data_IF_864185325161
#
_entry.id   IF_864185325161
#
_cell.length_a   1.000
_cell.length_b   1.000
_cell.length_c   1.000
_cell.angle_alpha   90.00
_cell.angle_beta   90.00
_cell.angle_gamma   90.00
#
_symmetry.space_group_name_H-M   'P 1'
#
loop_
_entity.id
_entity.type
_entity.pdbx_description
1 polymer ?
#
# COMPACT_ATOMS: atom_id res chain seq x y z
N UNK A 1 14.74 -15.18 -22.72
CA UNK A 1 14.35 -13.79 -22.85
C UNK A 1 13.45 -12.65 -21.89
N UNK A 2 14.27 -12.04 -21.53
CA UNK A 2 13.58 -11.44 -20.14
C UNK A 2 12.54 -10.77 -20.40
N UNK A 3 11.34 -11.41 -19.56
CA UNK A 3 10.38 -10.90 -19.07
C UNK A 3 10.30 -9.41 -18.71
N UNK A 4 11.17 -8.47 -19.68
CA UNK A 4 10.64 -7.14 -19.20
C UNK A 4 9.18 -6.06 -18.73
N UNK A 5 8.33 -6.69 -18.98
CA UNK A 5 7.12 -5.89 -18.99
C UNK A 5 6.88 -7.48 -17.32
N UNK A 6 7.34 -8.16 -16.98
CA UNK A 6 7.14 -8.53 -15.44
C UNK A 6 8.05 -8.12 -14.44
N UNK A 7 9.40 -7.39 -15.08
CA UNK A 7 10.45 -7.04 -14.27
C UNK A 7 9.62 -5.38 -13.40
N UNK A 8 8.79 -4.53 -14.67
CA UNK A 8 8.60 -3.07 -14.63
C UNK A 8 7.18 -3.53 -13.66
N UNK A 9 6.56 -4.58 -13.71
CA UNK A 9 5.35 -4.69 -12.72
C UNK A 9 6.06 -5.24 -11.45
N UNK A 10 6.97 -5.87 -11.03
CA UNK A 10 7.22 -5.64 -9.88
C UNK A 10 7.57 -5.07 -9.21
N UNK A 11 8.25 -3.58 -10.16
CA UNK A 11 9.36 -2.58 -9.51
C UNK A 11 8.12 -1.66 -9.01
N UNK A 12 6.95 -1.37 -9.98
CA UNK A 12 5.86 -1.09 -9.49
C UNK A 12 5.01 -1.34 -7.94
N UNK A 13 4.85 -3.04 -8.11
CA UNK A 13 4.34 -3.60 -6.59
C UNK A 13 5.41 -3.15 -5.42
N UNK A 14 7.11 -3.10 -6.05
CA UNK A 14 7.63 -2.77 -4.84
C UNK A 14 7.54 -1.41 -4.39
N UNK A 15 7.53 -0.71 -5.26
CA UNK A 15 7.85 0.90 -5.03
C UNK A 15 6.24 1.17 -4.40
N UNK A 16 5.17 0.49 -4.33
CA UNK A 16 3.77 0.61 -3.97
C UNK A 16 3.73 0.15 -2.30
N UNK A 17 4.60 -1.03 -2.14
CA UNK A 17 4.75 -1.51 -0.81
C UNK A 17 5.43 -0.37 0.16
N UNK A 18 6.26 -0.20 -0.69
CA UNK A 18 7.54 1.06 0.30
C UNK A 18 6.52 2.10 1.00
N UNK A 19 5.68 2.63 -0.10
CA UNK A 19 4.90 3.78 0.43
C UNK A 19 3.81 3.14 1.78
N UNK A 20 3.51 2.16 1.41
CA UNK A 20 2.62 1.79 2.44
C UNK A 20 3.49 1.62 3.64
N UNK A 21 4.52 0.64 3.90
CA UNK A 21 5.51 0.64 4.54
C UNK A 21 5.49 1.56 5.61
N UNK A 22 6.08 2.71 4.32
CA UNK A 22 5.80 3.60 4.99
C UNK A 22 5.51 4.72 6.04
N UNK A 23 4.01 4.58 5.33
CA UNK A 23 2.82 4.91 6.29
C UNK A 23 2.78 4.38 7.68
N UNK A 24 2.77 3.03 7.50
CA UNK A 24 2.30 1.94 8.59
C UNK A 24 3.67 1.94 9.30
N UNK A 25 4.99 2.31 9.28
CA UNK A 25 5.73 2.72 10.11
C UNK A 25 5.92 4.09 11.12
N UNK A 26 5.06 4.97 10.48
CA UNK A 26 4.56 6.26 11.54
C UNK A 26 3.43 5.36 12.30
N UNK A 27 2.83 4.59 12.07
CA UNK A 27 1.35 4.47 13.02
C UNK A 27 2.11 3.37 13.96
N UNK A 28 3.10 2.96 14.14
CA UNK A 28 3.93 1.96 14.54
C UNK A 28 4.91 2.82 16.16
N UNK A 29 5.66 3.96 15.36
CA UNK A 29 6.15 4.97 16.39
C UNK A 29 5.09 5.47 17.25
N UNK A 30 3.93 5.77 16.67
CA UNK A 30 2.94 6.42 17.60
C UNK A 30 2.31 5.61 18.16
N UNK A 31 2.58 4.05 17.99
CA UNK A 31 1.68 3.20 19.18
C UNK A 31 0.45 2.93 18.41
N UNK A 32 -0.09 3.18 17.44
CA UNK A 32 -1.65 3.15 17.38
C UNK A 32 -1.78 1.91 16.24
N UNK A 33 -0.34 1.38 16.17
CA UNK A 33 -0.71 -0.03 15.27
C UNK A 33 0.85 -0.91 16.61
N UNK A 34 0.05 -2.43 16.93
CA UNK A 34 1.43 -3.19 16.99
C UNK A 34 1.95 -4.14 15.73
N UNK A 35 1.18 -4.48 14.92
CA UNK A 35 1.94 -4.86 13.98
C UNK A 35 1.11 -4.49 12.74
N UNK A 36 1.50 -4.85 11.57
CA UNK A 36 1.12 -4.87 10.17
C UNK A 36 -0.57 -5.03 9.73
N UNK A 37 -0.24 -6.22 10.05
CA UNK A 37 -1.75 -7.15 10.35
C UNK A 37 -3.03 -6.67 12.00
N UNK A 38 -2.87 -5.30 12.51
CA UNK A 38 -3.63 -4.76 12.62
C UNK A 38 -3.72 -3.36 11.91
N UNK A 39 -3.38 -3.16 10.80
CA UNK A 39 -4.00 -2.42 9.84
C UNK A 39 -4.61 -3.03 8.66
N UNK A 40 -5.28 -1.45 7.79
CA UNK A 40 -6.21 -2.02 6.74
C UNK A 40 -6.10 -0.40 5.91
N UNK A 41 -4.86 -0.83 5.37
CA UNK A 41 -4.13 1.17 4.75
C UNK A 41 -5.65 1.13 3.26
N UNK A 42 -5.28 2.08 2.82
CA UNK A 42 -5.96 2.83 2.17
C UNK A 42 -5.06 3.60 1.07
N UNK A 43 -4.68 2.98 -0.10
CA UNK A 43 -4.09 3.25 -0.94
C UNK A 43 -4.83 4.02 -2.19
N UNK A 44 -4.00 4.65 -2.49
CA UNK A 44 -4.43 5.91 -3.66
C UNK A 44 -3.37 6.06 -5.04
N UNK A 45 -3.79 5.62 -6.03
CA UNK A 45 -2.79 5.46 -7.24
C UNK A 45 -3.35 6.40 -8.14
N UNK A 46 -2.93 7.24 -8.66
CA UNK A 46 -3.34 7.95 -9.58
C UNK A 46 -3.09 7.84 -10.46
N UNK A 47 -1.90 6.98 -10.99
CA UNK A 47 -1.90 5.83 -12.61
C UNK A 47 -2.22 5.40 -12.54
N UNK A 48 -3.33 5.01 -13.19
CA UNK A 48 -4.30 3.93 -14.25
C UNK A 48 -3.39 2.78 -14.53
N UNK A 49 -1.83 2.95 -15.12
CA UNK A 49 -0.99 1.69 -15.47
C UNK A 49 -0.72 0.97 -14.55
N UNK A 50 -0.71 1.69 -12.95
CA UNK A 50 0.13 0.96 -11.68
C UNK A 50 -0.70 0.45 -11.39
N UNK A 51 -2.29 1.25 -10.98
CA UNK A 51 -3.50 0.18 -10.83
C UNK A 51 -3.42 -0.93 -11.28
N UNK A 52 -3.84 -0.83 -12.57
CA UNK A 52 -3.82 -2.39 -13.10
C UNK A 52 -3.26 -3.42 -12.93
N UNK A 53 -1.44 -3.27 -13.08
CA UNK A 53 -0.81 -4.24 -12.24
C UNK A 53 -0.78 -4.50 -10.73
N UNK A 54 -1.73 -3.50 -10.30
CA UNK A 54 -2.46 -4.43 -8.60
C UNK A 54 -3.80 -5.22 -8.87
N UNK A 55 -4.75 -4.87 -9.77
CA UNK A 55 -5.87 -5.57 -10.07
C UNK A 55 -5.60 -7.22 -9.86
N UNK A 56 -4.22 -8.18 -10.02
CA UNK A 56 -4.28 -9.55 -10.00
C UNK A 56 -3.25 -9.74 -9.16
N UNK A 57 -3.01 -9.01 -7.63
CA UNK A 57 -2.42 -9.39 -6.79
C UNK A 57 -3.36 -9.22 -5.57
N UNK A 58 -2.95 -10.01 -4.73
CA UNK A 58 -3.04 -9.83 -3.25
C UNK A 58 -1.98 -8.87 -2.68
N UNK A 59 -2.74 -7.80 -2.93
CA UNK A 59 -1.79 -6.68 -2.05
C UNK A 59 -1.34 -6.89 -0.73
N UNK A 60 -2.50 -7.23 0.48
CA UNK A 60 -2.87 -7.02 1.32
C UNK A 60 -1.90 -8.26 2.37
N UNK A 61 -1.29 -9.34 1.46
CA UNK A 61 -0.52 -10.77 1.45
C UNK A 61 1.05 -9.71 1.07
N UNK A 62 1.36 -9.56 0.03
CA UNK A 62 2.24 -8.54 -0.69
C UNK A 62 2.82 -7.09 0.97
N UNK A 63 1.97 -6.83 1.27
CA UNK A 63 1.93 -5.20 2.43
C UNK A 63 2.22 -6.07 3.93
N UNK A 64 1.74 -7.22 4.09
CA UNK A 64 1.70 -8.11 5.50
C UNK A 64 0.26 -7.10 5.87
N UNK A 65 -0.72 -7.09 5.34
CA UNK A 65 -1.02 -5.85 6.31
C UNK A 65 -3.09 -7.12 6.40
N UNK A 66 -3.71 -7.20 7.29
CA UNK A 66 -5.04 -7.81 7.61
C UNK A 66 -5.87 -7.33 6.43
N UNK A 67 -5.96 -6.13 5.52
CA UNK A 67 -6.91 -5.62 4.29
C UNK A 67 -5.81 -4.56 4.36
N UNK A 68 -6.75 -4.47 3.26
CA UNK A 68 -6.07 -3.19 2.06
C UNK A 68 -7.15 -2.74 1.11
N UNK A 69 -7.43 -1.74 0.68
CA UNK A 69 -8.19 -0.95 0.06
C UNK A 69 -7.43 0.14 -1.10
N UNK A 70 -7.94 -0.48 -2.47
CA UNK A 70 -6.57 0.49 -3.45
C UNK A 70 -7.55 0.96 -4.69
N UNK A 71 -7.52 2.44 -4.46
CA UNK A 71 -8.64 3.24 -5.02
C UNK A 71 -7.23 3.69 -6.36
N UNK A 72 -8.16 3.55 -7.71
CA UNK A 72 -7.12 4.63 -9.03
C UNK A 72 -7.72 5.81 -8.74
N UNK A 73 -7.26 7.05 -7.56
CA UNK A 73 -7.67 8.39 -7.22
C UNK A 73 -6.78 8.95 -6.95
N UNK A 74 -6.84 9.96 -7.21
CA UNK A 74 -5.49 11.00 -6.82
C UNK A 74 -5.45 11.18 -4.97
N UNK A 75 -3.92 10.77 -4.56
CA UNK A 75 -4.05 10.74 -2.64
C UNK A 75 -4.46 12.52 -2.35
N UNK A 76 -5.67 12.22 -1.36
CA UNK A 76 -5.44 13.30 -0.82
C UNK A 76 -4.60 13.97 -0.14
N UNK A 77 -5.15 14.95 0.46
CA UNK A 77 -3.56 16.47 1.05
C UNK A 77 -2.64 15.70 2.07
N UNK A 78 -3.66 15.01 3.21
CA UNK A 78 -3.14 14.11 4.83
C UNK A 78 -3.10 12.65 4.06
N UNK A 79 -2.79 12.17 3.24
CA UNK A 79 -2.47 10.47 2.60
C UNK A 79 -0.65 11.13 2.83
N UNK A 80 0.00 9.58 3.32
CA UNK A 80 1.13 9.69 3.38
C UNK A 80 1.78 9.56 2.02
N UNK A 81 2.71 10.37 1.30
CA UNK A 81 3.31 9.82 0.22
C UNK A 81 4.87 10.00 0.36
N UNK A 82 5.76 9.47 -0.66
CA UNK A 82 6.93 9.29 -0.45
C UNK A 82 7.39 10.54 -2.09
N UNK A 83 8.53 11.02 -1.74
CA UNK A 83 9.08 12.26 -2.38
C UNK A 83 9.52 11.60 -3.92
N UNK A 84 9.60 10.33 -4.11
CA UNK A 84 10.19 9.57 -5.37
C UNK A 84 9.21 8.46 -5.85
N UNK A 85 8.22 8.96 -5.24
CA UNK A 85 6.60 7.89 -5.33
C UNK A 85 5.48 8.64 -5.10
N UNK A 86 5.28 9.96 -5.63
CA UNK A 86 3.84 11.02 -6.00
C UNK A 86 2.83 11.00 -5.79
N UNK A 87 3.12 9.52 -7.22
CA UNK A 87 1.82 9.33 -7.56
C UNK A 87 0.90 8.06 -6.87
N UNK A 88 1.65 7.70 -5.62
CA UNK A 88 0.60 6.67 -4.66
C UNK A 88 1.22 7.79 -3.21
N UNK A 89 -0.28 7.57 -2.52
CA UNK A 89 -0.43 7.74 -1.65
C UNK A 89 -1.02 7.00 -0.67
N UNK A 90 -1.04 6.81 0.72
CA UNK A 90 -1.30 6.07 1.68
C UNK A 90 -2.09 6.62 3.12
N UNK A 91 -3.38 6.35 3.26
CA UNK A 91 -4.01 6.76 4.38
C UNK A 91 -4.27 5.33 5.36
N UNK A 92 -3.23 5.36 6.57
CA UNK A 92 -3.25 3.98 7.36
C UNK A 92 -4.67 4.23 7.93
N UNK A 93 -5.25 3.43 8.09
CA UNK A 93 -6.34 2.96 9.01
C UNK A 93 -6.56 1.40 9.76
N UNK A 94 -7.22 1.46 11.10
CA UNK A 94 -7.01 0.11 11.52
C UNK A 94 -7.87 -1.05 10.92
N UNK A 95 -7.56 -2.30 10.95
CA UNK A 95 -8.11 -3.28 10.52
C UNK A 95 -9.43 -3.69 11.25
N UNK A 96 -10.72 -3.84 10.36
CA UNK A 96 -11.92 -4.27 11.25
C UNK A 96 -11.97 -5.29 11.28
N UNK A 97 -11.65 -5.97 12.68
CA UNK A 97 -11.51 -7.40 13.21
C UNK A 97 -10.53 -7.84 14.14
N UNK A 98 -11.77 -8.44 15.03
CA UNK A 98 -11.05 -8.82 16.39
C UNK A 98 -10.02 -10.15 16.03
N UNK A 99 -8.42 -10.24 16.31
CA UNK A 99 -7.86 -11.21 16.32
C UNK A 99 -7.90 -12.50 16.48
N UNK A 100 -8.42 -13.22 14.90
CA UNK A 100 -9.18 -14.73 15.32
C UNK A 100 -7.42 -15.52 16.06
N UNK A 101 -8.00 -15.74 17.05
CA UNK A 101 -7.20 -16.62 17.89
C UNK A 101 -7.09 -18.13 17.17
#
# INVERSE_FOLDING_TARGET
YKNDNLAEKWDVIRKIRRVVTGALEIERQEKRIGSSLEAAPVVYIAKADWFDKTQDLNMADICITSQIDIRNEAPPTEAFTLDDVKEVGVTPALAVGQKCR
#
